data_IF_376335163344
#
_entry.id   IF_376335163344
#
_cell.length_a   1.000
_cell.length_b   1.000
_cell.length_c   1.000
_cell.angle_alpha   90.00
_cell.angle_beta   90.00
_cell.angle_gamma   90.00
#
_symmetry.space_group_name_H-M   'P 1'
#
loop_
_entity.id
_entity.type
_entity.pdbx_description
1 polymer ?
#
# COMPACT_ATOMS: atom_id res chain seq x y z
N UNK A 1 5.10 7.88 -9.29
CA UNK A 1 4.82 6.66 -8.44
C UNK A 1 4.45 5.54 -9.05
N UNK A 2 5.41 4.73 -8.69
CA UNK A 2 5.69 3.34 -9.08
C UNK A 2 4.39 2.06 -8.59
N UNK A 3 3.54 1.79 -9.35
CA UNK A 3 2.47 1.01 -8.70
C UNK A 3 2.36 -0.81 -8.81
N UNK A 4 3.77 -0.86 -9.35
CA UNK A 4 3.64 -3.07 -9.34
C UNK A 4 4.04 -2.99 -10.77
N UNK A 5 4.45 -4.16 -10.78
CA UNK A 5 4.16 -4.64 -12.61
C UNK A 5 2.72 -4.92 -12.72
N UNK A 6 2.02 -4.02 -13.68
CA UNK A 6 0.93 -5.10 -14.35
C UNK A 6 1.04 -6.13 -15.74
N UNK A 7 0.36 -6.87 -15.27
CA UNK A 7 0.53 -8.33 -16.20
C UNK A 7 -0.77 -8.73 -16.86
N UNK A 8 -0.70 -8.65 -17.98
CA UNK A 8 -2.09 -8.90 -19.00
C UNK A 8 -2.15 -9.70 -20.24
N UNK A 9 -2.25 -9.93 -20.90
CA UNK A 9 -2.50 -11.13 -22.08
C UNK A 9 -0.85 -11.71 -22.06
N UNK A 10 -0.20 -12.11 -21.03
CA UNK A 10 1.32 -12.93 -21.26
C UNK A 10 2.22 -11.35 -21.07
N UNK A 11 1.82 -10.28 -20.70
CA UNK A 11 3.31 -9.29 -20.92
C UNK A 11 3.04 -8.51 -19.16
N UNK A 12 4.17 -7.94 -19.20
CA UNK A 12 4.03 -7.08 -17.97
C UNK A 12 5.11 -5.89 -18.16
N UNK A 13 4.70 -4.95 -17.31
CA UNK A 13 4.92 -4.00 -17.66
C UNK A 13 5.00 -2.84 -16.10
N UNK A 14 5.88 -2.06 -15.78
CA UNK A 14 5.75 -1.09 -14.34
C UNK A 14 5.05 0.06 -14.92
N UNK A 15 3.60 0.57 -14.73
CA UNK A 15 2.78 1.23 -14.50
C UNK A 15 3.19 2.28 -13.52
N UNK A 16 3.62 3.45 -13.84
CA UNK A 16 3.45 4.72 -13.29
C UNK A 16 2.22 5.25 -13.28
N UNK A 17 2.47 5.97 -12.06
CA UNK A 17 0.95 7.60 -12.11
C UNK A 17 1.40 8.47 -11.85
N UNK A 18 1.17 9.59 -12.39
CA UNK A 18 1.49 10.95 -11.57
C UNK A 18 0.01 11.27 -10.68
N UNK A 19 0.22 11.45 -9.39
CA UNK A 19 -0.66 12.17 -8.74
C UNK A 19 -0.33 13.74 -8.35
N UNK A 20 -1.05 14.48 -9.49
CA UNK A 20 -1.19 16.09 -9.18
C UNK A 20 0.63 16.65 -9.67
N UNK A 21 0.68 17.67 -9.40
CA UNK A 21 2.23 18.43 -10.02
C UNK A 21 3.39 17.57 -8.41
N UNK A 22 3.40 16.96 -7.95
CA UNK A 22 4.42 16.63 -7.14
C UNK A 22 5.55 15.99 -8.16
N UNK A 23 6.68 16.21 -7.08
CA UNK A 23 8.11 15.69 -8.04
C UNK A 23 8.59 14.75 -6.84
N UNK A 24 8.97 13.91 -7.21
CA UNK A 24 9.88 12.69 -6.81
C UNK A 24 11.68 12.53 -6.67
N UNK A 25 11.87 12.61 -5.65
CA UNK A 25 13.48 12.21 -5.23
C UNK A 25 14.11 10.59 -5.02
N UNK A 26 14.66 9.96 -5.66
CA UNK A 26 14.97 8.81 -5.11
C UNK A 26 16.22 8.75 -4.89
N UNK A 27 16.29 7.75 -4.01
CA UNK A 27 17.82 7.32 -3.43
C UNK A 27 17.76 5.96 -3.24
N UNK A 28 18.84 5.30 -3.58
CA UNK A 28 18.88 3.66 -3.20
C UNK A 28 19.63 3.18 -2.04
N UNK A 29 20.03 2.39 -1.45
CA UNK A 29 20.73 2.02 -0.65
C UNK A 29 21.39 0.47 -0.67
N UNK A 30 22.38 -0.04 -0.06
CA UNK A 30 22.51 -1.62 0.11
C UNK A 30 21.51 -2.22 0.65
N UNK A 31 20.93 -3.50 0.62
CA UNK A 31 20.46 -4.75 1.17
C UNK A 31 20.96 -4.27 2.57
N UNK A 32 20.28 -4.58 3.79
CA UNK A 32 20.40 -4.41 5.09
C UNK A 32 20.54 -6.41 5.96
N UNK A 33 21.46 -6.32 6.24
CA UNK A 33 21.30 -7.99 7.10
C UNK A 33 20.40 -8.08 7.84
N UNK A 34 19.98 -7.58 8.59
CA UNK A 34 18.59 -7.64 10.42
C UNK A 34 17.81 -6.28 10.03
N UNK A 35 16.88 -6.91 10.43
CA UNK A 35 15.39 -5.49 11.28
C UNK A 35 16.06 -4.34 11.34
N UNK A 36 17.24 -4.69 12.42
CA UNK A 36 17.62 -3.10 13.18
C UNK A 36 18.60 -2.81 12.37
N UNK A 37 19.66 -2.90 11.35
CA UNK A 37 20.33 -2.33 10.20
C UNK A 37 18.99 -1.55 9.44
N UNK A 38 17.97 -2.26 9.40
CA UNK A 38 16.79 -1.70 8.13
C UNK A 38 16.44 -0.34 9.19
N UNK A 39 16.11 -0.53 10.40
CA UNK A 39 15.59 0.33 11.63
C UNK A 39 16.72 1.74 11.23
N UNK A 40 18.06 1.53 11.34
CA UNK A 40 18.84 2.46 11.53
C UNK A 40 19.24 3.63 10.11
N UNK A 41 19.08 2.39 8.85
CA UNK A 41 18.80 2.94 8.10
C UNK A 41 17.44 3.73 6.93
N UNK A 42 16.35 3.30 7.88
CA UNK A 42 15.26 3.68 7.41
C UNK A 42 15.11 5.37 8.13
N UNK A 43 15.50 5.42 9.81
CA UNK A 43 15.49 6.35 10.11
C UNK A 43 16.64 7.08 9.39
N UNK A 44 17.65 7.19 9.42
CA UNK A 44 18.47 8.45 8.41
C UNK A 44 17.75 9.01 7.39
N UNK A 45 17.21 7.96 6.61
CA UNK A 45 16.46 8.83 5.49
C UNK A 45 15.37 9.37 5.95
N UNK A 46 14.85 8.83 6.77
CA UNK A 46 13.24 9.15 7.45
C UNK A 46 13.78 10.59 7.95
N UNK A 47 14.82 10.55 8.42
CA UNK A 47 15.25 12.22 9.36
C UNK A 47 15.66 13.26 7.97
N UNK A 48 16.18 12.81 7.25
CA UNK A 48 16.04 13.71 5.62
C UNK A 48 14.34 14.01 4.08
N UNK A 49 13.55 13.70 5.26
CA UNK A 49 12.27 13.43 4.42
C UNK A 49 12.42 12.28 3.47
N UNK A 50 13.12 11.17 3.51
CA UNK A 50 12.96 10.45 2.53
C UNK A 50 12.10 8.81 2.90
N UNK A 51 11.09 8.74 2.43
CA UNK A 51 10.36 6.92 2.75
C UNK A 51 10.88 6.05 2.09
N UNK A 52 10.92 4.96 3.07
CA UNK A 52 11.23 3.66 2.14
C UNK A 52 10.07 2.92 1.36
N UNK A 53 10.26 2.74 0.13
CA UNK A 53 9.21 2.59 -0.70
C UNK A 53 9.16 0.68 -1.17
N UNK A 54 9.76 0.02 -0.79
CA UNK A 54 10.41 -1.26 -1.30
C UNK A 54 12.32 -1.33 -1.23
N UNK A 55 11.67 -2.89 -1.47
CA UNK A 55 12.98 -3.04 -2.28
C UNK A 55 13.12 -3.35 -3.67
N UNK A 56 14.44 -3.01 -4.53
CA UNK A 56 14.65 -3.37 -6.42
C UNK A 56 15.33 -4.00 -6.34
N UNK A 57 14.72 -5.38 -7.24
CA UNK A 57 15.85 -6.04 -7.69
C UNK A 57 16.73 -5.50 -8.63
N UNK A 58 17.79 -4.98 -9.21
CA UNK A 58 18.62 -4.79 -9.91
C UNK A 58 19.51 -5.64 -10.45
N UNK A 59 19.48 -5.62 -11.98
CA UNK A 59 20.22 -6.62 -12.60
C UNK A 59 21.51 -7.18 -12.17
N UNK A 60 21.08 -8.55 -12.09
CA UNK A 60 22.28 -9.50 -11.73
C UNK A 60 22.48 -9.36 -10.21
N UNK A 61 21.65 -10.77 -9.77
CA UNK A 61 21.30 -11.27 -8.54
C UNK A 61 21.34 -10.15 -6.96
N UNK A 62 21.24 -8.55 -7.94
CA UNK A 62 21.77 -7.21 -6.47
C UNK A 62 19.86 -6.58 -6.02
N UNK A 63 19.64 -6.25 -5.06
CA UNK A 63 18.33 -5.82 -4.51
C UNK A 63 19.12 -4.91 -4.06
N UNK A 64 18.30 -3.65 -3.92
CA UNK A 64 18.65 -2.77 -3.37
C UNK A 64 17.11 -1.49 -2.71
N UNK A 65 17.96 -1.32 -1.46
CA UNK A 65 16.73 -0.60 -0.82
C UNK A 65 16.28 0.62 -1.47
N UNK A 66 15.30 1.20 -2.12
CA UNK A 66 14.79 2.16 -2.83
C UNK A 66 13.77 2.87 -1.74
N UNK A 67 13.88 4.54 -1.49
CA UNK A 67 13.58 5.61 -0.87
C UNK A 67 13.37 7.07 -1.61
N UNK A 68 11.76 7.25 -1.10
CA UNK A 68 11.79 8.47 -2.60
C UNK A 68 11.02 9.26 -0.88
N UNK A 69 11.55 11.05 -1.81
CA UNK A 69 10.55 12.40 -1.21
C UNK A 69 10.02 12.71 -2.14
N UNK A 70 8.55 13.53 -1.54
CA UNK A 70 7.81 13.91 -2.33
C UNK A 70 7.72 15.30 -2.11
N UNK A 71 7.71 16.29 -3.25
CA UNK A 71 7.74 17.64 -2.99
C UNK A 71 6.58 17.94 -2.68
N UNK A 72 5.37 17.61 -2.27
CA UNK A 72 4.46 17.85 -1.82
C UNK A 72 4.23 17.59 -0.20
N UNK A 73 5.18 16.80 0.27
CA UNK A 73 5.32 16.34 1.71
C UNK A 73 5.42 17.08 3.14
N UNK A 74 5.63 18.45 2.22
CA UNK A 74 5.46 19.71 3.04
C UNK A 74 6.80 19.99 4.44
N UNK A 75 7.98 19.15 3.66
CA UNK A 75 9.37 19.02 4.58
C UNK A 75 9.09 17.89 5.90
N UNK A 76 8.27 17.15 5.72
CA UNK A 76 7.73 16.06 6.67
C UNK A 76 8.91 15.08 6.62
N UNK A 77 9.42 14.55 7.54
CA UNK A 77 10.54 13.72 8.08
C UNK A 77 9.64 12.57 8.34
N UNK A 78 10.23 11.67 8.37
CA UNK A 78 9.88 10.00 8.83
C UNK A 78 10.68 9.39 9.53
N UNK A 79 9.95 8.54 10.74
CA UNK A 79 10.03 7.86 11.59
C UNK A 79 9.99 6.34 11.56
N UNK A 80 10.69 5.32 11.84
CA UNK A 80 10.13 3.68 11.51
C UNK A 80 10.65 3.39 13.23
N UNK A 81 9.49 2.08 12.61
CA UNK A 81 9.50 0.76 14.14
C UNK A 81 9.10 -0.43 13.17
N UNK A 82 9.57 -1.47 14.06
CA UNK A 82 9.15 -2.58 13.71
C UNK A 82 9.24 -3.49 14.76
N UNK A 83 8.20 -4.26 14.59
CA UNK A 83 7.59 -5.37 15.77
C UNK A 83 8.29 -6.90 14.83
N UNK A 84 8.02 -7.96 15.41
CA UNK A 84 7.45 -9.11 15.05
C UNK A 84 6.62 -9.38 14.24
N UNK A 85 6.42 -9.77 13.33
CA UNK A 85 5.59 -10.19 12.10
C UNK A 85 4.21 -11.15 12.94
N UNK A 86 2.93 -10.63 12.91
CA UNK A 86 2.74 -11.52 13.56
C UNK A 86 1.95 -12.74 12.82
N UNK A 87 1.60 -14.10 13.88
CA UNK A 87 1.62 -15.01 12.88
C UNK A 87 -0.41 -15.21 12.80
N UNK A 88 -0.55 -14.77 12.99
CA UNK A 88 -2.71 -14.79 13.21
C UNK A 88 -3.25 -13.35 12.71
N UNK A 89 -4.58 -13.73 12.65
CA UNK A 89 -5.41 -12.61 12.50
C UNK A 89 -5.27 -11.65 14.05
N UNK A 90 -5.90 -12.27 14.90
CA UNK A 90 -6.40 -11.50 15.60
C UNK A 90 -4.65 -10.48 16.78
N UNK A 91 -3.73 -11.24 16.48
CA UNK A 91 -2.33 -11.04 16.90
C UNK A 91 -2.00 -9.71 15.71
N UNK A 92 -2.65 -9.77 14.26
CA UNK A 92 -1.93 -8.76 13.34
C UNK A 92 -2.70 -7.87 14.12
N UNK A 93 -4.23 -8.07 13.83
CA UNK A 93 -4.84 -6.54 14.31
C UNK A 93 -4.79 -5.86 15.62
N UNK A 94 -4.50 -6.61 16.25
CA UNK A 94 -4.14 -6.08 17.88
C UNK A 94 -2.53 -5.55 17.63
N UNK A 95 -1.58 -5.96 16.96
CA UNK A 95 -0.14 -5.06 16.65
C UNK A 95 -0.56 -3.92 15.85
N UNK A 96 -1.31 -3.97 14.79
CA UNK A 96 -1.26 -2.90 13.68
C UNK A 96 -2.49 -2.03 14.28
N UNK A 97 -3.56 -2.22 15.30
CA UNK A 97 -4.37 -1.51 16.25
C UNK A 97 -3.51 -0.33 16.55
N UNK A 98 -2.65 -0.86 17.71
CA UNK A 98 -1.94 -0.63 18.59
C UNK A 98 -0.96 0.45 17.78
N UNK A 99 -0.28 0.18 16.89
CA UNK A 99 0.51 1.04 16.35
C UNK A 99 -0.22 2.13 15.73
N UNK A 100 -1.20 1.74 15.25
CA UNK A 100 -2.05 3.06 14.45
C UNK A 100 -2.38 3.97 15.44
N UNK A 101 -2.75 3.55 16.36
CA UNK A 101 -3.11 4.70 17.68
C UNK A 101 -2.22 5.26 18.67
N UNK A 102 -0.83 5.32 17.80
CA UNK A 102 0.25 5.72 18.34
C UNK A 102 0.64 6.68 17.12
N UNK A 103 -0.17 6.71 15.72
CA UNK A 103 0.12 7.93 14.54
C UNK A 103 0.97 6.39 13.68
N UNK A 104 1.81 5.40 13.73
CA UNK A 104 2.27 4.71 13.02
C UNK A 104 1.36 4.09 11.92
N UNK A 105 1.83 4.42 10.89
CA UNK A 105 1.05 3.40 9.04
C UNK A 105 2.00 2.10 9.24
N UNK A 106 1.10 1.24 9.07
CA UNK A 106 1.69 0.16 8.67
C UNK A 106 1.78 0.05 7.27
N UNK A 107 3.45 0.21 6.65
CA UNK A 107 4.14 -0.04 5.45
C UNK A 107 4.11 -1.35 5.04
N UNK A 108 4.11 -2.27 5.69
CA UNK A 108 4.38 -3.78 5.37
C UNK A 108 4.20 -4.42 6.57
N UNK A 109 3.37 -5.26 6.49
CA UNK A 109 2.80 -6.31 7.68
C UNK A 109 3.94 -7.89 7.86
N UNK A 110 4.21 -8.16 7.17
CA UNK A 110 5.34 -9.15 7.10
C UNK A 110 6.36 -8.41 5.77
N UNK A 111 7.88 -7.96 6.15
CA UNK A 111 8.96 -8.03 5.36
C UNK A 111 10.23 -8.57 5.38
N UNK A 112 10.83 -9.38 4.86
CA UNK A 112 12.12 -10.29 4.90
C UNK A 112 13.45 -9.18 5.20
N UNK A 113 14.19 -8.92 6.28
CA UNK A 113 15.49 -8.45 6.47
C UNK A 113 16.42 -9.41 6.75
N UNK A 114 17.14 -9.74 5.81
CA UNK A 114 18.34 -11.09 6.15
C UNK A 114 17.44 -12.07 6.35
N UNK A 115 17.86 -12.78 7.84
CA UNK A 115 16.82 -13.42 8.64
C UNK A 115 15.61 -12.75 9.12
N UNK A 116 15.18 -11.98 9.26
CA UNK A 116 14.06 -11.40 10.44
C UNK A 116 12.95 -11.30 9.20
N UNK A 117 11.93 -11.76 9.85
CA UNK A 117 10.25 -11.59 9.18
C UNK A 117 9.93 -10.61 10.31
N UNK A 118 9.76 -9.08 9.93
CA UNK A 118 9.11 -7.87 11.03
C UNK A 118 8.07 -7.15 10.18
N UNK A 119 7.10 -7.23 10.57
CA UNK A 119 6.04 -6.08 10.53
C UNK A 119 6.93 -4.74 10.58
N UNK A 120 6.25 -3.64 9.48
CA UNK A 120 7.36 -2.13 9.17
C UNK A 120 6.34 -0.73 9.58
N UNK A 121 6.83 -0.11 10.33
CA UNK A 121 5.55 0.65 10.84
C UNK A 121 6.53 2.67 10.47
N UNK A 122 5.60 3.09 9.93
CA UNK A 122 6.00 4.32 9.87
C UNK A 122 5.29 5.51 10.44
N UNK A 123 5.97 6.34 10.96
CA UNK A 123 5.10 7.60 11.34
C UNK A 123 5.46 9.20 10.55
N UNK A 124 5.07 9.74 9.63
CA UNK A 124 4.79 11.29 9.71
C UNK A 124 5.39 11.77 10.64
N UNK A 125 6.35 12.91 11.10
CA UNK A 125 5.75 14.24 11.33
C UNK A 125 5.09 15.45 11.51
N UNK A 126 4.48 15.35 9.73
CA UNK A 126 3.77 16.22 9.46
C UNK A 126 1.71 15.78 9.54
N UNK A 127 1.57 16.27 10.76
CA UNK A 127 -0.32 15.74 10.91
C UNK A 127 -0.06 15.09 12.42
N UNK A 128 -1.38 14.97 12.45
CA UNK A 128 -1.03 13.82 14.26
C UNK A 128 -1.90 12.93 13.64
N UNK A 129 -2.13 11.92 12.26
CA UNK A 129 -3.15 10.83 11.91
C UNK A 129 -2.82 9.77 12.57
N UNK A 130 -4.07 9.27 12.79
CA UNK A 130 -3.92 7.84 13.56
C UNK A 130 -4.78 6.99 12.98
N UNK A 131 -4.60 5.48 12.76
CA UNK A 131 -4.93 4.64 11.80
C UNK A 131 -6.01 3.54 12.60
N UNK A 132 -6.56 3.31 11.73
CA UNK A 132 -7.49 2.28 12.47
C UNK A 132 -7.40 0.97 11.49
N UNK A 133 -7.23 -0.65 11.93
CA UNK A 133 -7.08 -1.70 10.63
C UNK A 133 -8.46 -2.78 10.62
N UNK A 134 -9.03 -3.09 9.94
CA UNK A 134 -10.32 -4.53 10.06
C UNK A 134 -9.50 -5.03 8.69
N UNK A 135 -9.60 -5.96 9.48
CA UNK A 135 -10.04 -7.71 8.24
C UNK A 135 -11.07 -8.07 7.78
N UNK A 136 -11.54 -8.11 6.70
CA UNK A 136 -12.76 -9.14 5.72
C UNK A 136 -12.11 -10.26 5.29
N UNK A 137 -13.28 -11.51 5.56
CA UNK A 137 -13.05 -12.96 5.19
C UNK A 137 -12.77 -12.73 3.59
N UNK A 138 -12.20 -13.73 3.01
CA UNK A 138 -12.48 -13.91 1.58
C UNK A 138 -13.63 -13.88 0.95
N UNK A 139 -13.84 -13.30 0.10
CA UNK A 139 -15.10 -13.26 -0.90
C UNK A 139 -15.44 -14.16 -2.03
N UNK A 140 -16.63 -14.44 -1.81
CA UNK A 140 -16.63 -16.08 -2.91
C UNK A 140 -16.78 -15.42 -4.55
N UNK A 141 -16.84 -14.39 -4.74
CA UNK A 141 -17.08 -13.88 -5.59
C UNK A 141 -16.64 -12.37 -6.34
N UNK A 142 -16.65 -11.66 -7.40
CA UNK A 142 -16.08 -10.49 -7.25
C UNK A 142 -17.63 -9.11 -6.93
N UNK A 143 -19.02 -10.42 -6.79
CA UNK A 143 -19.82 -9.12 -5.97
C UNK A 143 -20.01 -9.01 -4.92
N UNK A 144 -19.44 -10.36 -4.01
CA UNK A 144 -19.29 -10.03 -2.76
C UNK A 144 -17.91 -9.69 -2.19
N UNK A 145 -17.05 -9.47 -2.78
CA UNK A 145 -15.69 -8.51 -2.80
C UNK A 145 -16.28 -7.04 -2.35
N UNK A 146 -16.92 -6.14 -3.78
CA UNK A 146 -17.34 -5.45 -3.83
C UNK A 146 -17.95 -5.06 -3.02
N UNK A 147 -19.39 -5.30 -2.60
CA UNK A 147 -19.76 -5.29 -1.48
C UNK A 147 -19.03 -5.15 -0.21
N UNK A 148 -18.36 -6.09 0.22
CA UNK A 148 -17.55 -5.98 1.28
C UNK A 148 -16.50 -4.33 1.09
N UNK A 149 -16.10 -4.26 -0.29
CA UNK A 149 -15.24 -3.34 -0.20
C UNK A 149 -16.01 -1.92 -0.02
N UNK A 150 -17.23 -1.55 -0.43
CA UNK A 150 -17.80 -0.38 -0.53
C UNK A 150 -18.72 0.00 1.14
N UNK A 151 -18.93 -1.67 1.81
CA UNK A 151 -19.45 -1.47 3.27
C UNK A 151 -18.42 -1.12 3.61
N UNK A 152 -17.01 -1.13 4.09
CA UNK A 152 -15.96 -1.21 4.73
C UNK A 152 -15.50 0.85 4.81
N UNK A 153 -15.59 0.99 3.08
CA UNK A 153 -15.24 2.76 2.09
C UNK A 153 -16.13 3.19 3.01
N UNK A 154 -17.54 3.13 2.53
CA UNK A 154 -18.82 3.85 3.77
C UNK A 154 -18.11 4.31 5.21
N UNK A 155 -17.88 3.03 5.69
CA UNK A 155 -17.30 3.56 7.08
C UNK A 155 -16.04 4.04 6.98
N UNK A 156 -15.41 4.51 5.96
CA UNK A 156 -13.87 5.30 5.61
C UNK A 156 -12.76 4.30 5.58
N UNK A 157 -12.79 2.87 6.02
CA UNK A 157 -11.50 2.00 5.64
C UNK A 157 -11.30 2.22 4.08
N UNK A 158 -10.58 1.92 3.30
CA UNK A 158 -9.40 2.07 2.40
C UNK A 158 -9.02 0.65 2.23
N UNK A 159 -9.22 -0.27 0.95
CA UNK A 159 -8.57 -1.26 0.64
C UNK A 159 -7.52 -1.36 0.56
N UNK A 160 -6.06 -1.94 1.28
CA UNK A 160 -4.73 -2.07 0.98
C UNK A 160 -4.36 -3.52 0.48
N UNK A 161 -4.69 -4.91 0.71
CA UNK A 161 -3.63 -5.14 0.04
C UNK A 161 -4.62 -6.89 0.67
N UNK A 162 -4.78 -7.77 -0.26
CA UNK A 162 -4.74 -9.45 0.48
C UNK A 162 -3.80 -9.60 1.70
N UNK A 163 -4.27 -10.37 2.66
CA UNK A 163 -3.59 -11.07 3.88
C UNK A 163 -3.37 -12.50 3.73
N UNK A 164 -2.37 -12.74 3.60
CA UNK A 164 -1.83 -13.97 3.57
C UNK A 164 -1.13 -14.86 4.83
N UNK A 165 -1.40 -15.18 6.01
CA UNK A 165 -0.47 -15.44 6.71
C UNK A 165 -1.03 -16.20 7.94
N UNK A 166 -0.63 -17.47 8.26
CA UNK A 166 -0.63 -18.32 9.65
C UNK A 166 -2.06 -19.12 9.38
N UNK A 167 -2.79 -19.56 7.93
CA UNK A 167 -3.77 -20.12 7.69
C UNK A 167 -5.10 -18.99 7.66
N UNK A 168 -5.11 -17.90 7.84
CA UNK A 168 -5.90 -16.87 7.62
C UNK A 168 -5.78 -16.13 6.46
N UNK A 169 -6.60 -16.05 5.46
CA UNK A 169 -6.53 -15.31 4.63
C UNK A 169 -7.73 -14.53 4.23
N UNK A 170 -7.64 -13.23 3.67
CA UNK A 170 -8.92 -12.00 3.59
C UNK A 170 -8.32 -10.73 3.30
N UNK A 171 -9.15 -9.97 3.16
CA UNK A 171 -8.48 -8.53 2.64
C UNK A 171 -8.03 -7.51 4.06
N UNK A 172 -6.88 -7.10 4.02
CA UNK A 172 -6.76 -5.79 4.86
C UNK A 172 -7.15 -4.30 4.57
N UNK A 173 -8.08 -3.67 5.29
CA UNK A 173 -8.34 -2.27 5.18
C UNK A 173 -7.72 -1.02 6.39
N UNK A 174 -7.81 0.22 6.12
CA UNK A 174 -7.00 0.97 6.74
C UNK A 174 -8.30 2.62 6.71
N UNK A 175 -8.11 2.83 7.65
CA UNK A 175 -8.77 4.55 8.00
C UNK A 175 -7.71 5.22 8.43
N UNK A 176 -7.77 6.62 8.14
CA UNK A 176 -6.93 7.17 9.08
C UNK A 176 -8.11 8.32 9.92
N UNK A 177 -7.89 8.08 10.99
CA UNK A 177 -9.04 8.29 11.74
C UNK A 177 -9.26 10.00 12.25
N UNK A 178 -8.08 11.16 11.86
CA UNK A 178 -8.34 12.33 11.57
C UNK A 178 -9.04 12.67 10.59
N UNK A 179 -9.20 12.06 9.35
CA UNK A 179 -10.41 12.11 8.51
C UNK A 179 -11.83 11.86 8.30
N UNK A 180 -12.57 12.33 7.57
CA UNK A 180 -13.72 11.97 7.78
C UNK A 180 -14.05 11.39 5.74
N UNK A 181 -12.90 10.66 5.57
CA UNK A 181 -12.59 9.52 4.74
C UNK A 181 -13.58 8.69 3.95
N UNK A 182 -14.21 8.57 3.06
CA UNK A 182 -14.94 7.33 2.45
C UNK A 182 -14.54 7.23 0.93
N UNK A 183 -14.67 5.48 0.65
CA UNK A 183 -14.33 5.39 -0.40
C UNK A 183 -15.43 4.46 -1.18
N UNK A 184 -15.47 4.68 -2.31
CA UNK A 184 -16.38 3.59 -3.41
C UNK A 184 -15.51 2.92 -4.55
N UNK A 185 -16.05 1.78 -4.41
CA UNK A 185 -15.29 0.60 -5.21
C UNK A 185 -16.02 0.48 -7.17
N UNK A 186 -14.91 -0.36 -7.54
CA UNK A 186 -15.81 -0.97 -8.72
C UNK A 186 -14.66 -2.19 -9.36
N UNK A 187 -14.92 -2.77 -9.99
CA UNK A 187 -14.30 -4.25 -10.19
C UNK A 187 -14.59 -4.03 -11.88
N UNK A 188 -14.04 -4.20 -12.77
CA UNK A 188 -13.68 -4.41 -14.30
C UNK A 188 -13.01 -5.24 -14.92
N UNK A 189 -13.66 -6.20 -15.61
CA UNK A 189 -13.13 -6.97 -16.63
C UNK A 189 -11.56 -6.49 -17.32
N UNK A 190 -10.28 -7.52 -17.16
CA UNK A 190 -8.95 -7.18 -17.59
C UNK A 190 -9.19 -7.46 -19.24
N UNK A 191 -8.63 -6.09 -19.82
CA UNK A 191 -8.37 -6.04 -20.92
C UNK A 191 -7.48 -7.42 -21.70
N UNK A 192 -7.73 -7.42 -22.49
CA UNK A 192 -6.85 -8.92 -23.76
C UNK A 192 -5.61 -8.63 -23.67
N UNK A 193 -4.71 -7.18 -23.52
CA UNK A 193 -3.57 -6.68 -23.72
C UNK A 193 -3.61 -5.75 -22.47
N UNK A 194 -1.77 -5.43 -21.94
CA UNK A 194 -1.52 -4.71 -21.10
C UNK A 194 -1.97 -2.97 -22.05
N UNK A 195 -2.11 -2.83 -23.08
CA UNK A 195 -1.89 -1.68 -22.95
C UNK A 195 -3.81 -1.14 -22.98
N UNK A 196 -4.48 -2.33 -23.36
CA UNK A 196 -6.05 -2.03 -22.80
C UNK A 196 -6.05 -1.78 -21.54
N UNK A 197 -5.75 -2.12 -20.41
CA UNK A 197 -6.06 -2.54 -19.49
C UNK A 197 -5.15 -0.85 -18.73
N UNK A 198 -4.34 -0.38 -19.60
CA UNK A 198 -3.78 1.27 -19.24
C UNK A 198 -4.30 1.96 -19.84
N UNK A 199 -5.58 1.95 -20.79
CA UNK A 199 -6.69 2.82 -21.76
C UNK A 199 -7.49 2.54 -20.61
N UNK A 200 -7.94 1.40 -20.29
CA UNK A 200 -9.33 1.37 -19.26
C UNK A 200 -8.56 2.43 -17.86
N UNK A 201 -7.68 1.89 -17.57
CA UNK A 201 -7.52 2.77 -16.31
C UNK A 201 -6.64 4.13 -16.28
N UNK A 202 -6.28 4.89 -17.30
CA UNK A 202 -6.67 6.17 -17.69
C UNK A 202 -7.90 6.68 -17.89
N UNK A 203 -9.31 6.05 -18.38
CA UNK A 203 -10.41 6.67 -18.69
C UNK A 203 -11.10 6.35 -17.33
N UNK A 204 -10.65 5.16 -16.02
CA UNK A 204 -11.79 5.18 -15.10
C UNK A 204 -10.85 6.43 -14.24
N UNK A 205 -9.11 6.34 -14.55
CA UNK A 205 -8.53 7.65 -13.53
C UNK A 205 -9.25 9.36 -14.09
N UNK A 206 -9.83 9.46 -15.03
CA UNK A 206 -10.17 10.47 -15.32
C UNK A 206 -11.84 10.74 -14.79
N UNK A 207 -12.41 9.96 -14.25
CA UNK A 207 -13.50 10.00 -13.61
C UNK A 207 -13.20 10.31 -11.86
N UNK A 208 -12.13 10.00 -11.43
CA UNK A 208 -11.10 10.44 -10.29
C UNK A 208 -11.26 9.28 -8.96
N UNK A 209 -11.09 7.79 -9.92
CA UNK A 209 -10.72 6.50 -9.46
C UNK A 209 -9.34 6.11 -9.66
N UNK A 210 -8.43 6.02 -8.58
CA UNK A 210 -7.56 5.58 -8.39
C UNK A 210 -7.15 3.82 -8.04
N UNK A 211 -6.01 3.25 -9.28
CA UNK A 211 -6.10 2.19 -9.31
C UNK A 211 -5.91 1.59 -7.84
N UNK A 212 -6.31 0.42 -7.93
CA UNK A 212 -5.68 -0.87 -6.58
C UNK A 212 -5.05 -1.79 -6.79
N UNK A 213 -5.42 -2.20 -7.97
CA UNK A 213 -4.43 -3.08 -8.90
C UNK A 213 -5.51 -4.36 -9.58
N UNK A 214 -5.12 -5.10 -10.53
CA UNK A 214 -5.74 -6.84 -10.58
C UNK A 214 -5.90 -7.83 -9.59
N UNK A 215 -7.01 -8.17 -8.85
CA UNK A 215 -7.11 -8.52 -7.75
C UNK A 215 -8.04 -9.84 -8.43
N UNK A 216 -7.42 -11.59 -7.83
CA UNK A 216 -8.36 -12.67 -8.24
C UNK A 216 -9.22 -13.00 -7.01
N UNK A 217 -10.59 -12.76 -7.16
CA UNK A 217 -11.14 -13.19 -6.12
C UNK A 217 -12.10 -14.52 -6.92
N UNK A 218 -12.52 -15.38 -6.13
CA UNK A 218 -12.91 -16.81 -6.75
C UNK A 218 -12.01 -17.40 -7.72
N UNK A 219 -12.77 -17.46 -8.78
CA UNK A 219 -12.12 -17.87 -10.70
C UNK A 219 -12.12 -16.33 -11.56
N UNK A 220 -12.32 -15.34 -10.80
CA UNK A 220 -12.50 -14.16 -11.68
C UNK A 220 -11.27 -13.45 -11.15
N UNK A 221 -10.71 -12.97 -12.48
CA UNK A 221 -9.47 -11.78 -12.21
C UNK A 221 -9.84 -10.52 -13.11
N UNK A 222 -9.78 -9.12 -12.44
CA UNK A 222 -10.29 -8.35 -12.05
C UNK A 222 -9.27 -7.19 -11.95
N UNK A 223 -9.63 -5.79 -12.60
CA UNK A 223 -9.22 -4.37 -12.45
C UNK A 223 -10.06 -4.02 -11.39
N UNK A 224 -9.28 -3.67 -10.09
CA UNK A 224 -10.40 -2.91 -9.33
C UNK A 224 -9.70 -1.57 -9.01
N UNK A 225 -10.82 -0.26 -8.71
CA UNK A 225 -10.67 0.69 -8.65
C UNK A 225 -11.38 1.19 -7.37
N UNK A 226 -10.53 2.49 -6.71
CA UNK A 226 -10.95 2.85 -6.14
C UNK A 226 -11.54 4.33 -6.01
N UNK A 227 -12.81 5.02 -5.77
CA UNK A 227 -13.19 6.36 -5.37
C UNK A 227 -13.14 6.99 -4.45
N UNK A 228 -12.12 8.21 -4.00
CA UNK A 228 -12.23 8.52 -2.66
C UNK A 228 -12.76 10.14 -2.03
N UNK A 229 -13.83 10.01 -1.55
CA UNK A 229 -14.04 11.49 -0.66
C UNK A 229 -13.51 11.86 0.52
N UNK A 230 -13.74 13.31 0.79
CA UNK A 230 -12.82 13.95 1.59
C UNK A 230 -11.51 13.30 2.12
N UNK A 231 -10.52 13.05 1.29
CA UNK A 231 -9.16 12.22 1.80
C UNK A 231 -8.40 13.34 1.28
N UNK A 232 -7.29 13.21 2.40
CA UNK A 232 -6.24 14.45 2.11
C UNK A 232 -4.82 13.73 2.34
N UNK A 233 -3.75 14.16 1.86
CA UNK A 233 -2.77 13.40 2.21
C UNK A 233 -2.18 12.10 1.43
N UNK A 234 -0.99 11.70 1.66
CA UNK A 234 -0.21 10.77 0.36
C UNK A 234 -0.12 9.25 1.05
N UNK A 235 -0.79 9.07 2.44
CA UNK A 235 -0.88 7.29 3.02
C UNK A 235 -2.16 7.04 2.47
N UNK A 236 -3.10 7.72 2.72
CA UNK A 236 -4.68 6.51 2.62
C UNK A 236 -5.47 7.43 1.28
N UNK A 237 -4.58 8.30 0.57
CA UNK A 237 -5.82 8.90 -0.46
C UNK A 237 -5.40 8.62 -1.96
N UNK A 238 -3.95 8.68 -2.23
CA UNK A 238 -3.40 8.69 -3.24
C UNK A 238 -3.22 7.02 -3.76
N UNK A 239 -3.47 6.53 -4.99
CA UNK A 239 -3.25 5.58 -5.68
C UNK A 239 -1.79 4.30 -5.11
N UNK A 240 -2.01 3.62 -4.35
CA UNK A 240 -0.37 3.21 -4.08
C UNK A 240 -0.25 1.93 -4.83
N UNK A 241 0.94 1.65 -4.78
CA UNK A 241 1.42 0.21 -5.39
C UNK A 241 1.12 -0.93 -4.56
N UNK A 242 0.21 -1.78 -4.94
CA UNK A 242 -0.12 -3.38 -3.96
C UNK A 242 0.84 -3.21 -2.98
N UNK A 243 2.56 -3.12 -3.01
CA UNK A 243 3.04 -3.31 -1.73
C UNK A 243 3.41 -2.49 -1.16
N UNK A 244 2.16 -1.41 -0.91
CA UNK A 244 1.79 -0.64 -0.02
C UNK A 244 2.24 1.22 0.71
N UNK A 245 3.06 1.73 -0.79
CA UNK A 245 3.07 2.96 -0.65
C UNK A 245 3.07 3.54 -2.03
#
# INVERSE_FOLDING_TARGET
MFLSPLASGGSSAYVYVKTGDATYVYETKTPVASAADFLSQANEAGSRGFRWVGALSTGGASTVMVYRKDSDAAGATYTYHTEAAASDKDSFLAQVNAQGAAGYFNTAAAYGFGGDIVAVFEKSSAGNSTYAYEVGADAADTIGALAQFDEKGARGFRYRYPYLLGGFSGSVFVKDLSQSSTFTYQALTEGATLDADIAQSNAVGADGYGFVGPLIVGSESRNYYYKPSNCTGIVICKPTNPFGL
#
